data_IF_428594066789
#
_entry.id   IF_428594066789
#
_cell.length_a   1.000
_cell.length_b   1.000
_cell.length_c   1.000
_cell.angle_alpha   90.00
_cell.angle_beta   90.00
_cell.angle_gamma   90.00
#
_symmetry.space_group_name_H-M   'P 1'
#
loop_
_entity.id
_entity.type
_entity.pdbx_description
1 polymer ?
#
# COMPACT_ATOMS: atom_id res chain seq x y z
N UNK A 1 -29.21 7.01 -5.52
CA UNK A 1 -28.11 7.35 -4.95
C UNK A 1 -27.56 5.94 -4.95
N UNK A 2 -26.01 6.14 -5.64
CA UNK A 2 -25.26 4.91 -5.88
C UNK A 2 -23.95 5.14 -5.10
N UNK A 3 -23.51 3.85 -4.04
CA UNK A 3 -22.12 3.55 -3.90
C UNK A 3 -21.56 3.72 -4.97
N UNK A 4 -20.52 4.55 -4.66
CA UNK A 4 -19.04 4.69 -5.85
C UNK A 4 -18.45 3.45 -6.16
N UNK A 5 -18.00 3.12 -7.03
CA UNK A 5 -16.99 2.56 -7.19
C UNK A 5 -16.07 1.74 -6.59
N UNK A 6 -15.66 0.79 -6.16
CA UNK A 6 -14.40 0.18 -4.92
C UNK A 6 -14.46 0.98 -3.82
N UNK A 7 -15.81 1.24 -3.41
CA UNK A 7 -16.39 1.35 -1.82
C UNK A 7 -17.68 0.45 -1.77
N UNK A 8 -17.65 -0.05 -0.54
CA UNK A 8 -18.74 -0.84 0.00
C UNK A 8 -18.69 -0.93 1.16
N UNK A 9 -19.68 -1.55 2.30
CA UNK A 9 -19.76 -2.22 3.67
C UNK A 9 -21.07 -2.21 4.14
N UNK A 10 -21.53 -2.30 4.88
CA UNK A 10 -22.79 -2.41 5.43
C UNK A 10 -23.18 -1.07 6.16
N UNK A 11 -24.51 -0.90 5.81
CA UNK A 11 -25.04 0.35 6.27
C UNK A 11 -25.55 0.13 7.91
N UNK A 12 -24.71 1.10 8.21
CA UNK A 12 -25.03 1.40 9.79
C UNK A 12 -25.80 2.52 10.46
N UNK A 13 -26.11 3.57 9.82
CA UNK A 13 -26.66 4.61 10.16
C UNK A 13 -27.36 5.29 9.04
N UNK A 14 -28.63 6.11 8.99
CA UNK A 14 -29.30 6.66 8.05
C UNK A 14 -30.15 7.74 8.79
N UNK A 15 -29.78 9.31 8.97
CA UNK A 15 -29.63 10.20 9.00
C UNK A 15 -31.01 11.18 7.82
N UNK A 16 -32.07 11.11 8.18
CA UNK A 16 -33.16 12.25 7.10
C UNK A 16 -33.17 13.68 7.93
N UNK A 17 -32.73 14.25 7.40
CA UNK A 17 -33.06 16.14 8.22
C UNK A 17 -33.95 16.66 6.87
N UNK A 18 -35.34 17.21 7.51
CA UNK A 18 -36.15 18.07 6.61
C UNK A 18 -36.32 19.25 6.73
N UNK A 19 -36.38 20.49 5.40
CA UNK A 19 -37.01 21.43 6.35
C UNK A 19 -38.38 22.19 7.28
N UNK A 20 -39.10 21.21 6.54
CA UNK A 20 -40.35 21.14 7.10
C UNK A 20 -40.09 20.76 8.82
N UNK A 21 -39.18 19.87 9.11
CA UNK A 21 -39.22 19.57 10.09
C UNK A 21 -38.08 20.93 11.24
N UNK A 22 -37.52 21.72 10.45
CA UNK A 22 -37.38 23.16 11.12
C UNK A 22 -35.88 22.65 11.13
N UNK A 23 -35.50 21.69 10.75
CA UNK A 23 -33.89 21.38 10.29
C UNK A 23 -33.16 22.57 9.51
N UNK A 24 -31.74 23.13 9.80
CA UNK A 24 -31.01 23.67 9.36
C UNK A 24 -30.50 23.20 7.89
N UNK A 25 -30.93 23.51 6.84
CA UNK A 25 -30.51 23.35 5.36
C UNK A 25 -30.07 24.36 4.44
N UNK A 26 -28.92 24.01 3.75
CA UNK A 26 -28.57 24.79 2.61
C UNK A 26 -29.45 25.65 2.04
N UNK A 27 -29.41 26.71 1.39
CA UNK A 27 -30.26 27.07 0.55
C UNK A 27 -30.88 26.14 -1.05
N UNK A 28 -31.82 26.26 -1.19
CA UNK A 28 -32.66 25.23 -2.25
C UNK A 28 -32.64 23.51 -2.04
N UNK A 29 -32.17 23.15 -0.71
CA UNK A 29 -32.31 21.77 -0.29
C UNK A 29 -33.37 21.75 0.67
N UNK A 30 -34.44 20.54 -0.01
CA UNK A 30 -35.40 20.27 0.87
C UNK A 30 -35.43 19.20 1.45
N UNK A 31 -35.03 18.02 1.46
CA UNK A 31 -34.59 17.10 2.45
C UNK A 31 -32.66 16.88 2.16
N UNK A 32 -32.54 16.57 3.02
CA UNK A 32 -30.68 15.66 3.06
C UNK A 32 -30.69 14.37 3.71
N UNK A 33 -30.44 13.20 2.85
CA UNK A 33 -30.25 12.18 3.57
C UNK A 33 -28.81 11.85 3.70
N UNK A 34 -28.35 11.42 4.43
CA UNK A 34 -27.04 11.00 5.48
C UNK A 34 -27.28 9.04 5.18
N UNK A 35 -25.94 8.36 4.59
CA UNK A 35 -26.21 7.40 4.81
C UNK A 35 -24.41 7.11 5.19
N UNK A 36 -24.48 6.57 6.62
CA UNK A 36 -23.54 5.99 7.17
C UNK A 36 -22.54 4.19 6.76
N UNK A 37 -21.84 4.28 5.74
CA UNK A 37 -21.61 2.73 5.29
C UNK A 37 -20.34 2.61 6.43
N UNK A 38 -19.90 1.13 6.83
CA UNK A 38 -19.04 0.49 7.86
C UNK A 38 -18.44 -0.52 7.30
N UNK A 39 -17.03 -0.39 6.51
CA UNK A 39 -16.46 -1.41 6.08
C UNK A 39 -15.32 -1.96 7.11
N UNK A 40 -14.95 -3.31 7.39
CA UNK A 40 -13.95 -4.44 7.98
C UNK A 40 -12.85 -4.53 6.89
N UNK A 41 -11.67 -3.64 7.08
CA UNK A 41 -10.82 -3.86 6.07
C UNK A 41 -9.52 -5.06 7.12
N UNK A 42 -9.41 -6.35 6.05
CA UNK A 42 -8.33 -7.13 6.95
C UNK A 42 -7.04 -6.65 5.99
N UNK A 43 -5.66 -7.05 6.24
CA UNK A 43 -4.54 -7.10 6.11
C UNK A 43 -4.31 -7.74 4.55
N UNK A 44 -3.92 -6.90 3.56
CA UNK A 44 -4.09 -7.39 1.96
C UNK A 44 -2.52 -7.34 1.47
N UNK A 45 -2.60 -7.86 0.75
CA UNK A 45 -1.53 -7.54 -0.46
C UNK A 45 -1.22 -6.08 -0.94
N UNK A 46 -0.40 -5.38 -1.03
CA UNK A 46 -0.22 -3.94 -1.28
C UNK A 46 -0.50 -3.01 -0.03
N UNK A 47 -1.34 -3.81 1.36
CA UNK A 47 -1.24 -2.84 2.18
C UNK A 47 0.25 -1.82 2.45
N UNK A 48 0.08 -1.20 3.04
CA UNK A 48 1.16 -0.32 3.72
C UNK A 48 2.00 -0.90 5.25
N UNK A 49 2.80 -1.55 6.10
CA UNK A 49 3.02 -1.63 7.53
C UNK A 49 4.34 -1.00 7.44
N UNK A 50 4.63 -0.42 9.28
CA UNK A 50 5.60 0.24 9.28
C UNK A 50 6.03 -0.73 11.12
N UNK A 51 7.26 -0.57 11.14
CA UNK A 51 8.04 -0.69 12.82
C UNK A 51 7.81 0.75 13.12
N UNK A 52 8.45 0.87 14.29
CA UNK A 52 8.35 2.26 15.20
C UNK A 52 9.92 2.84 15.02
N UNK A 53 10.60 2.25 14.07
CA UNK A 53 12.27 2.26 13.95
C UNK A 53 12.36 2.89 11.92
N UNK A 54 11.43 3.54 11.78
CA UNK A 54 11.23 3.47 9.99
C UNK A 54 11.20 2.58 8.94
N UNK A 55 11.35 1.34 9.61
CA UNK A 55 11.25 0.26 8.78
C UNK A 55 9.83 0.09 7.75
N UNK A 56 9.81 1.16 6.93
CA UNK A 56 8.62 0.64 6.11
C UNK A 56 8.28 0.42 5.24
N UNK A 57 7.33 -0.97 5.12
CA UNK A 57 7.12 -1.77 3.78
C UNK A 57 5.72 -2.06 3.44
N UNK A 58 5.74 -2.64 2.08
CA UNK A 58 4.29 -2.63 1.38
C UNK A 58 4.36 -4.25 1.47
N UNK A 59 2.86 -5.42 1.82
CA UNK A 59 3.09 -6.12 1.83
C UNK A 59 3.02 -7.25 0.13
N UNK A 60 4.21 -7.71 0.15
CA UNK A 60 4.28 -8.42 -1.31
C UNK A 60 3.78 -10.07 -1.56
N UNK A 61 3.92 -10.66 -0.04
CA UNK A 61 3.25 -11.96 -0.46
C UNK A 61 2.28 -12.30 1.39
N UNK A 62 1.41 -12.73 0.99
CA UNK A 62 0.63 -13.34 2.39
C UNK A 62 1.32 -15.52 2.11
N UNK A 63 1.72 -15.46 2.59
CA UNK A 63 1.96 -16.63 2.73
C UNK A 63 0.85 -17.62 3.54
N UNK A 64 0.79 -19.21 3.33
CA UNK A 64 0.03 -20.02 3.83
C UNK A 64 1.26 -20.50 5.29
N UNK A 65 0.17 -21.23 6.67
CA UNK A 65 1.37 -21.11 7.73
C UNK A 65 2.65 -22.10 7.59
N UNK A 66 1.76 -23.35 6.69
CA UNK A 66 2.90 -24.46 6.73
C UNK A 66 4.27 -23.77 5.74
N UNK A 67 3.97 -22.74 4.51
CA UNK A 67 5.26 -22.20 4.06
C UNK A 67 5.97 -21.32 4.70
N UNK A 68 6.15 -20.59 5.75
CA UNK A 68 6.77 -19.96 6.64
C UNK A 68 7.97 -20.76 7.54
N UNK A 69 8.88 -19.94 7.53
CA UNK A 69 10.06 -20.16 8.45
C UNK A 69 9.64 -20.71 9.27
N UNK A 70 10.00 -21.72 10.56
CA UNK A 70 9.61 -21.78 11.71
C UNK A 70 10.93 -22.21 12.61
N UNK A 71 10.29 -22.55 13.97
CA UNK A 71 11.45 -22.47 14.43
C UNK A 71 12.00 -24.41 15.16
N UNK A 72 12.81 -24.42 15.55
CA UNK A 72 12.88 -26.12 16.52
C UNK A 72 11.86 -26.57 16.72
N UNK A 73 11.39 -25.88 17.76
CA UNK A 73 9.91 -26.62 18.44
C UNK A 73 8.55 -26.48 17.41
N UNK A 74 8.41 -26.04 16.28
CA UNK A 74 7.69 -26.25 15.35
C UNK A 74 6.97 -24.54 14.92
N UNK A 75 7.07 -23.52 15.97
CA UNK A 75 6.42 -22.44 15.65
C UNK A 75 6.92 -21.90 14.57
N UNK A 76 6.25 -21.68 13.89
CA UNK A 76 6.20 -20.67 12.70
C UNK A 76 6.13 -18.86 12.93
N UNK A 77 7.17 -18.31 12.10
CA UNK A 77 7.28 -17.09 12.18
C UNK A 77 6.15 -16.12 11.47
N UNK A 78 5.55 -15.24 11.78
CA UNK A 78 4.75 -14.72 11.24
C UNK A 78 4.99 -12.87 10.53
N UNK A 79 5.96 -12.77 10.36
CA UNK A 79 6.58 -11.88 9.36
C UNK A 79 7.64 -11.91 9.21
N UNK A 80 8.91 -11.96 7.72
CA UNK A 80 10.04 -11.52 7.25
C UNK A 80 10.54 -10.46 6.95
N UNK A 81 11.36 -10.03 7.57
CA UNK A 81 12.03 -8.42 7.34
C UNK A 81 13.66 -8.95 6.35
N UNK A 82 13.31 -7.85 5.38
CA UNK A 82 15.08 -7.97 4.88
C UNK A 82 15.95 -7.33 5.75
N UNK A 83 16.90 -8.23 6.01
CA UNK A 83 17.81 -7.65 6.34
C UNK A 83 19.10 -6.41 5.60
N UNK A 84 18.84 -6.15 4.58
CA UNK A 84 19.22 -5.41 3.59
C UNK A 84 18.55 -3.88 4.11
N UNK A 85 17.69 -3.73 4.48
CA UNK A 85 17.25 -2.06 4.74
C UNK A 85 17.99 -1.75 5.98
N UNK A 86 18.46 -2.44 7.12
CA UNK A 86 18.97 -1.72 8.02
C UNK A 86 20.41 -1.35 8.25
N UNK A 87 21.35 -2.07 7.54
CA UNK A 87 22.72 -1.74 7.37
C UNK A 87 22.76 0.41 6.75
N UNK A 88 21.86 0.36 5.38
CA UNK A 88 21.99 1.46 5.34
C UNK A 88 21.20 2.80 5.58
N UNK A 89 20.37 2.79 6.65
CA UNK A 89 19.16 3.40 7.43
C UNK A 89 20.01 3.67 9.03
N UNK A 90 20.75 2.54 9.38
CA UNK A 90 21.30 2.72 10.32
C UNK A 90 20.40 2.76 11.55
N UNK A 91 19.52 1.94 11.24
CA UNK A 91 18.11 1.86 12.50
C UNK A 91 18.15 0.37 13.09
N UNK A 92 19.54 0.33 13.87
CA UNK A 92 19.90 -0.61 14.97
C UNK A 92 18.57 -0.95 16.16
N UNK A 93 18.23 -0.22 15.99
CA UNK A 93 16.73 0.01 17.28
C UNK A 93 16.03 -0.75 17.36
N UNK A 94 15.80 -1.19 15.92
CA UNK A 94 14.63 -2.26 15.49
C UNK A 94 15.28 -3.74 15.79
N UNK A 95 16.58 -4.40 15.83
CA UNK A 95 17.05 -5.30 15.86
C UNK A 95 17.37 -5.68 17.37
N UNK A 96 17.76 -4.45 18.54
CA UNK A 96 17.34 -4.41 19.71
C UNK A 96 16.09 -4.53 20.48
N UNK A 97 15.22 -4.16 19.81
CA UNK A 97 13.58 -4.10 20.18
C UNK A 97 13.43 -5.84 20.00
N UNK A 98 13.57 -6.08 18.25
CA UNK A 98 13.63 -7.95 18.34
C UNK A 98 14.22 -8.71 19.21
N UNK A 99 15.45 -8.53 19.94
CA UNK A 99 15.90 -9.23 20.58
C UNK A 99 15.53 -9.11 22.65
N UNK A 100 14.89 -8.22 22.51
CA UNK A 100 14.64 -7.58 24.02
C UNK A 100 13.05 -7.95 23.90
N UNK A 101 12.12 -8.26 23.25
CA UNK A 101 10.87 -8.82 22.55
C UNK A 101 10.90 -10.04 22.56
N UNK A 102 12.34 -10.85 21.94
CA UNK A 102 11.96 -12.36 22.33
C UNK A 102 12.05 -12.72 23.84
N UNK A 103 13.20 -11.69 24.61
CA UNK A 103 13.90 -12.27 25.84
C UNK A 103 12.38 -11.94 26.53
N UNK A 104 11.85 -10.83 26.98
CA UNK A 104 10.37 -10.20 27.35
C UNK A 104 9.08 -11.67 27.52
N UNK A 105 8.85 -11.81 25.99
CA UNK A 105 7.99 -12.97 26.18
C UNK A 105 8.45 -14.21 26.56
N UNK A 106 9.53 -14.96 26.67
CA UNK A 106 9.59 -15.99 27.20
C UNK A 106 10.10 -15.89 28.23
N UNK A 107 9.96 -14.61 29.23
CA UNK A 107 10.34 -14.44 30.44
C UNK A 107 8.61 -14.36 31.42
N UNK A 108 7.79 -13.97 30.58
CA UNK A 108 7.18 -13.41 30.80
C UNK A 108 6.44 -11.86 31.55
N UNK A 109 7.20 -10.77 30.85
CA UNK A 109 7.71 -9.27 31.34
C UNK A 109 7.62 -8.13 30.27
N UNK A 110 6.90 -7.49 30.49
CA UNK A 110 6.71 -6.33 29.48
C UNK A 110 8.43 -5.48 29.83
N UNK A 111 8.96 -4.73 28.76
CA UNK A 111 9.96 -3.81 28.55
C UNK A 111 9.69 -2.67 28.50
N UNK A 112 9.53 -1.50 29.51
CA UNK A 112 9.74 0.04 29.40
C UNK A 112 10.97 0.42 29.42
N UNK A 113 11.29 0.78 28.08
CA UNK A 113 12.64 1.12 27.54
C UNK A 113 12.91 2.80 27.57
N UNK A 114 12.83 3.86 28.78
CA UNK A 114 13.09 5.56 28.11
C UNK A 114 13.67 5.77 26.68
N UNK A 115 13.59 6.56 26.13
CA UNK A 115 14.28 7.67 25.48
C UNK A 115 15.26 7.69 25.91
N UNK A 116 16.54 7.82 25.59
CA UNK A 116 17.89 8.03 26.28
C UNK A 116 18.42 7.42 27.35
N UNK A 117 17.64 6.98 27.92
CA UNK A 117 17.94 5.86 29.16
C UNK A 117 17.47 4.42 29.32
N UNK A 118 17.71 3.86 28.32
CA UNK A 118 16.85 2.57 27.68
C UNK A 118 17.63 1.23 28.32
N UNK A 119 17.60 0.31 28.08
CA UNK A 119 17.72 -0.81 28.27
C UNK A 119 19.74 -0.80 27.79
N UNK A 120 20.52 -1.64 28.51
CA UNK A 120 21.84 -1.66 27.46
C UNK A 120 21.66 -2.59 26.87
N UNK A 121 22.94 -2.54 25.74
CA UNK A 121 22.87 -4.27 25.33
C UNK A 121 23.15 -5.04 26.45
N UNK A 122 23.92 -5.07 27.07
CA UNK A 122 24.22 -6.05 28.29
C UNK A 122 23.33 -6.62 28.58
N UNK A 123 22.07 -5.62 28.78
CA UNK A 123 21.39 -6.38 30.20
C UNK A 123 20.06 -6.79 29.11
N UNK A 124 19.58 -6.87 28.05
CA UNK A 124 19.40 -7.03 26.79
C UNK A 124 20.37 -9.34 26.84
N UNK A 125 21.24 -8.85 26.66
CA UNK A 125 22.25 -10.04 26.72
C UNK A 125 21.57 -10.96 27.54
N UNK A 126 21.88 -10.34 29.22
CA UNK A 126 21.65 -11.16 29.98
C UNK A 126 20.39 -11.68 29.96
N UNK A 127 19.13 -10.87 29.84
CA UNK A 127 17.75 -11.31 29.57
C UNK A 127 17.77 -12.59 28.48
N UNK A 128 18.36 -12.33 27.50
CA UNK A 128 18.51 -13.21 26.19
C UNK A 128 18.78 -14.67 27.16
N UNK A 129 20.08 -14.37 27.27
CA UNK A 129 20.75 -15.85 28.35
C UNK A 129 19.77 -16.71 28.90
N UNK A 130 19.15 -15.46 30.15
CA UNK A 130 18.26 -16.66 31.16
C UNK A 130 16.65 -17.04 30.33
N UNK A 131 16.03 -16.61 29.17
CA UNK A 131 15.55 -16.57 28.33
C UNK A 131 15.85 -17.94 28.09
N UNK A 132 17.24 -18.47 27.32
CA UNK A 132 17.71 -19.57 27.15
C UNK A 132 18.14 -20.54 28.16
N UNK A 133 18.47 -20.63 29.02
CA UNK A 133 18.54 -20.86 30.28
C UNK A 133 17.29 -21.77 30.67
N UNK A 134 16.10 -20.64 30.85
CA UNK A 134 14.95 -21.46 31.06
C UNK A 134 14.62 -22.86 30.07
N UNK A 135 14.90 -22.63 28.78
CA UNK A 135 14.53 -23.28 27.85
C UNK A 135 15.39 -24.42 27.94
N UNK A 136 16.76 -24.31 28.35
CA UNK A 136 17.77 -25.79 28.39
C UNK A 136 17.39 -26.60 29.63
N UNK A 137 16.79 -25.64 30.73
CA UNK A 137 16.59 -26.57 32.01
C UNK A 137 15.35 -27.48 31.97
N UNK A 138 14.47 -27.29 30.78
CA UNK A 138 12.98 -27.95 30.64
C UNK A 138 11.76 -27.29 31.31
N UNK A 139 11.95 -26.40 32.17
CA UNK A 139 11.44 -25.72 32.97
C UNK A 139 9.96 -24.83 32.29
N UNK A 140 9.76 -25.37 31.28
CA UNK A 140 8.97 -24.86 30.30
C UNK A 140 8.50 -25.76 29.69
N UNK A 141 7.20 -26.67 28.93
CA UNK A 141 6.89 -27.49 28.48
C UNK A 141 6.87 -26.46 26.63
N UNK A 142 7.49 -27.32 25.57
CA UNK A 142 7.63 -26.18 24.77
C UNK A 142 6.46 -25.41 23.85
N UNK A 143 5.20 -26.39 24.22
CA UNK A 143 3.88 -25.50 23.61
C UNK A 143 3.48 -24.02 24.80
N UNK A 144 3.48 -24.34 25.95
CA UNK A 144 3.36 -23.45 26.62
C UNK A 144 3.31 -22.02 26.48
N UNK A 145 4.59 -21.49 25.54
CA UNK A 145 4.69 -20.32 25.11
C UNK A 145 4.07 -19.72 24.12
N UNK A 146 3.27 -20.40 23.57
CA UNK A 146 2.49 -20.17 21.92
C UNK A 146 1.08 -19.75 23.25
N UNK A 147 0.60 -20.43 23.70
CA UNK A 147 -1.27 -20.29 24.23
C UNK A 147 -0.85 -19.30 25.45
N UNK A 148 -0.44 -18.18 25.65
CA UNK A 148 -0.48 -17.07 26.72
C UNK A 148 -1.14 -17.86 28.19
N UNK A 149 -0.87 -19.08 28.35
CA UNK A 149 -1.22 -19.98 29.47
C UNK A 149 0.13 -20.08 30.42
N UNK A 150 -0.40 -18.97 31.55
CA UNK A 150 1.16 -18.91 32.34
C UNK A 150 0.79 -19.81 33.44
N UNK A 151 1.00 -21.13 32.96
CA UNK A 151 2.20 -22.07 33.71
C UNK A 151 3.12 -21.64 34.01
N UNK A 152 3.45 -21.79 35.33
CA UNK A 152 4.44 -21.07 36.37
C UNK A 152 5.77 -21.90 36.07
N UNK A 153 6.53 -21.00 35.31
CA UNK A 153 8.02 -21.37 35.52
C UNK A 153 8.48 -22.21 36.61
N UNK A 154 9.11 -23.25 36.81
CA UNK A 154 9.36 -24.16 37.75
C UNK A 154 11.00 -24.09 38.38
N UNK A 155 10.77 -23.06 38.92
CA UNK A 155 12.02 -22.43 39.64
C UNK A 155 12.69 -23.40 40.16
N UNK A 156 12.49 -24.70 40.75
CA UNK A 156 13.49 -26.14 40.80
C UNK A 156 14.36 -26.64 40.36
N UNK A 157 13.78 -26.73 38.75
CA UNK A 157 14.62 -27.10 37.68
C UNK A 157 15.91 -26.55 37.08
N UNK A 158 15.51 -25.08 37.68
CA UNK A 158 15.90 -24.26 36.90
C UNK A 158 17.32 -23.99 38.15
N UNK A 159 17.27 -24.30 39.19
CA UNK A 159 18.24 -24.16 40.41
C UNK A 159 18.92 -25.37 40.30
N UNK A 160 18.56 -26.31 39.88
CA UNK A 160 19.32 -28.03 40.00
C UNK A 160 19.81 -27.74 38.67
N UNK A 161 19.47 -27.01 37.10
CA UNK A 161 20.28 -27.28 36.37
C UNK A 161 21.80 -26.00 36.03
N UNK A 162 21.61 -24.74 37.04
CA UNK A 162 22.77 -24.12 37.51
C UNK A 162 23.50 -24.44 38.31
N UNK A 163 23.46 -25.17 39.64
CA UNK A 163 23.87 -25.68 40.52
C UNK A 163 24.74 -26.68 40.24
N UNK A 164 24.26 -27.79 39.21
CA UNK A 164 25.10 -28.95 38.54
C UNK A 164 26.62 -28.21 37.89
N UNK A 165 26.42 -27.31 37.25
CA UNK A 165 27.18 -26.24 36.35
C UNK A 165 28.23 -25.07 37.24
N UNK A 166 27.93 -25.25 38.55
CA UNK A 166 28.57 -24.52 39.41
C UNK A 166 28.18 -22.69 39.29
N UNK A 167 26.78 -22.84 38.93
CA UNK A 167 26.21 -20.99 38.97
C UNK A 167 25.42 -21.01 40.24
N UNK A 168 25.26 -19.84 40.90
CA UNK A 168 24.36 -19.41 41.63
C UNK A 168 22.76 -18.81 40.70
N UNK A 169 21.93 -19.76 41.41
CA UNK A 169 20.74 -19.36 40.96
C UNK A 169 19.68 -17.81 40.98
N UNK A 170 20.36 -17.63 42.55
CA UNK A 170 19.70 -16.46 43.23
C UNK A 170 20.65 -15.44 42.55
N UNK A 171 22.09 -15.20 42.12
CA UNK A 171 23.04 -14.04 41.60
C UNK A 171 22.28 -13.99 40.25
N UNK A 172 21.94 -15.20 39.44
CA UNK A 172 21.25 -14.61 38.35
C UNK A 172 19.82 -14.34 38.41
N UNK A 173 18.80 -14.93 38.88
CA UNK A 173 17.94 -15.03 38.42
C UNK A 173 16.93 -13.56 39.67
N UNK A 174 17.69 -13.96 40.70
CA UNK A 174 17.32 -12.69 41.85
C UNK A 174 17.86 -11.33 42.13
N UNK A 175 19.17 -11.37 42.22
CA UNK A 175 19.86 -10.53 42.21
C UNK A 175 19.80 -9.64 40.91
N UNK A 176 19.96 -10.34 40.15
CA UNK A 176 20.18 -9.87 38.80
C UNK A 176 21.63 -8.97 38.45
N UNK A 177 22.54 -9.33 39.27
CA UNK A 177 23.54 -8.73 39.02
C UNK A 177 24.45 -8.75 37.44
N UNK A 178 24.80 -7.42 37.13
CA UNK A 178 25.25 -7.56 35.66
C UNK A 178 26.58 -8.51 35.49
N UNK A 179 25.76 -9.05 34.07
CA UNK A 179 26.75 -9.94 33.48
C UNK A 179 26.93 -11.23 34.17
N UNK A 180 25.88 -11.57 35.12
CA UNK A 180 25.83 -13.24 35.66
C UNK A 180 25.23 -13.87 34.81
N UNK A 181 24.00 -13.38 34.07
CA UNK A 181 23.43 -14.30 33.04
C UNK A 181 24.11 -14.55 31.63
N UNK A 182 24.84 -13.94 31.21
CA UNK A 182 25.74 -13.52 29.75
C UNK A 182 26.24 -14.91 30.01
N UNK A 183 27.74 -14.20 30.56
CA UNK A 183 28.91 -15.14 31.65
C UNK A 183 28.12 -16.82 31.67
N UNK A 184 27.17 -16.79 32.42
CA UNK A 184 26.65 -18.44 32.66
C UNK A 184 26.03 -19.07 31.47
N UNK A 185 25.21 -18.25 30.40
CA UNK A 185 25.20 -18.85 29.41
C UNK A 185 26.27 -19.15 28.58
N UNK A 186 27.31 -18.24 28.15
CA UNK A 186 28.30 -18.19 27.26
C UNK A 186 29.08 -18.97 27.69
N UNK A 187 28.96 -19.80 29.04
CA UNK A 187 30.73 -20.31 29.65
C UNK A 187 29.10 -21.96 29.26
N UNK A 188 28.45 -21.73 29.88
CA UNK A 188 27.69 -23.48 29.53
C UNK A 188 27.27 -23.57 27.94
N UNK A 189 27.46 -22.70 27.32
CA UNK A 189 27.10 -23.07 25.73
C UNK A 189 28.31 -23.28 25.00
N UNK A 190 29.53 -22.74 25.40
CA UNK A 190 31.04 -23.04 25.05
C UNK A 190 31.29 -24.62 25.44
N UNK A 191 31.44 -24.74 26.50
CA UNK A 191 31.58 -26.48 27.25
C UNK A 191 30.68 -27.31 26.63
N UNK A 192 29.14 -26.94 26.68
CA UNK A 192 28.30 -28.19 26.24
C UNK A 192 28.01 -28.48 24.78
N UNK A 193 27.94 -27.14 24.34
CA UNK A 193 27.63 -27.26 22.52
C UNK A 193 29.03 -27.12 21.42
N UNK A 194 29.39 -26.27 21.93
CA UNK A 194 30.87 -25.67 21.15
C UNK A 194 32.28 -26.70 21.65
N UNK A 195 32.11 -27.44 23.08
CA UNK A 195 32.97 -27.88 23.06
C UNK A 195 34.26 -27.60 23.24
N UNK A 196 34.16 -26.24 23.43
CA UNK A 196 35.45 -25.46 23.57
C UNK A 196 35.95 -25.27 25.59
N UNK A 197 36.99 -25.40 25.79
CA UNK A 197 37.78 -25.28 27.03
C UNK A 197 37.39 -23.94 27.38
N UNK A 198 36.57 -23.14 28.22
CA UNK A 198 36.14 -22.27 28.91
C UNK A 198 37.08 -21.31 30.09
N UNK A 199 38.12 -22.48 30.44
CA UNK A 199 39.07 -22.17 32.13
C UNK A 199 39.69 -20.89 32.02
N UNK A 200 39.34 -20.42 33.12
CA UNK A 200 39.73 -18.47 33.17
C UNK A 200 39.29 -17.93 32.00
N UNK A 201 38.60 -17.78 31.18
CA UNK A 201 38.33 -16.49 30.43
C UNK A 201 36.90 -15.55 30.58
N UNK A 202 37.46 -14.70 30.57
CA UNK A 202 36.31 -13.42 31.33
C UNK A 202 34.89 -13.55 29.89
N UNK A 203 34.37 -12.64 30.61
CA UNK A 203 32.68 -12.63 30.03
C UNK A 203 33.10 -11.92 28.18
N UNK A 204 34.11 -10.71 27.84
CA UNK A 204 34.58 -10.54 27.00
C UNK A 204 35.26 -11.49 26.10
N UNK A 205 36.16 -12.13 26.28
CA UNK A 205 36.66 -13.10 25.91
C UNK A 205 36.12 -14.44 25.26
N UNK A 206 34.72 -14.90 26.47
CA UNK A 206 33.73 -15.97 25.69
C UNK A 206 32.69 -15.08 24.69
N UNK A 207 32.52 -14.09 24.43
CA UNK A 207 31.38 -13.35 23.47
C UNK A 207 32.75 -13.15 21.91
N UNK A 208 33.47 -13.24 22.65
CA UNK A 208 34.76 -12.84 20.93
C UNK A 208 35.04 -14.44 20.63
N UNK A 209 35.39 -15.79 21.29
CA UNK A 209 34.71 -16.72 20.92
C UNK A 209 33.56 -17.19 20.12
N UNK A 210 32.38 -16.45 21.14
CA UNK A 210 30.68 -16.72 20.50
C UNK A 210 30.83 -16.08 18.76
N UNK A 211 31.09 -15.18 18.88
CA UNK A 211 30.90 -14.62 17.46
C UNK A 211 31.90 -15.24 16.60
N UNK A 212 33.02 -15.68 16.53
CA UNK A 212 34.25 -16.24 15.89
C UNK A 212 33.34 -17.84 15.41
N UNK A 213 32.90 -18.29 16.19
CA UNK A 213 32.23 -19.35 16.33
C UNK A 213 31.24 -19.29 15.29
N UNK A 214 29.80 -18.18 15.39
CA UNK A 214 28.76 -17.97 14.52
C UNK A 214 29.66 -17.56 13.42
N UNK A 215 30.70 -16.67 13.25
CA UNK A 215 31.03 -16.42 11.29
C UNK A 215 31.44 -17.96 10.79
N UNK A 216 32.73 -18.32 11.05
CA UNK A 216 32.84 -19.31 10.65
C UNK A 216 32.62 -20.65 10.86
N UNK A 217 31.53 -21.20 12.02
CA UNK A 217 31.10 -22.54 11.93
C UNK A 217 29.13 -22.37 12.00
N UNK A 218 29.05 -20.99 12.04
CA UNK A 218 27.03 -20.54 11.98
C UNK A 218 27.02 -21.00 12.78
N UNK A 219 27.44 -21.40 14.23
CA UNK A 219 27.02 -21.71 15.52
C UNK A 219 26.72 -20.43 16.15
N UNK A 220 25.16 -20.01 16.30
CA UNK A 220 25.25 -18.82 17.17
C UNK A 220 25.25 -19.22 18.75
N UNK A 221 25.72 -18.36 19.25
CA UNK A 221 25.76 -18.38 20.55
C UNK A 221 24.16 -17.52 21.41
N UNK A 222 23.25 -17.89 22.06
CA UNK A 222 22.02 -17.54 22.30
C UNK A 222 21.62 -15.93 22.89
N UNK A 223 22.88 -15.26 23.17
CA UNK A 223 22.91 -13.90 23.40
C UNK A 223 23.08 -13.53 22.15
N UNK A 224 23.12 -13.73 21.07
CA UNK A 224 23.32 -13.10 19.77
C UNK A 224 22.22 -12.42 19.31
N UNK A 225 20.79 -13.38 19.96
CA UNK A 225 19.25 -13.51 19.76
C UNK A 225 18.92 -14.31 18.10
N UNK A 226 20.35 -14.66 17.69
CA UNK A 226 19.57 -15.78 16.77
C UNK A 226 19.02 -17.06 16.98
N UNK A 227 18.70 -17.68 15.96
CA UNK A 227 18.07 -18.94 16.32
C UNK A 227 18.13 -19.86 15.06
N UNK A 228 18.03 -21.03 15.27
CA UNK A 228 18.48 -22.03 13.61
C UNK A 228 16.77 -21.98 13.27
N UNK A 229 16.77 -21.59 11.96
CA UNK A 229 15.54 -22.16 11.71
C UNK A 229 15.29 -23.30 10.67
N UNK A 230 14.16 -23.69 10.37
CA UNK A 230 13.76 -24.92 9.07
C UNK A 230 12.66 -23.82 7.92
N UNK A 231 13.06 -24.07 7.00
CA UNK A 231 12.26 -23.46 5.53
C UNK A 231 10.94 -24.45 5.90
N UNK A 232 9.86 -23.57 5.57
CA UNK A 232 8.25 -24.46 5.81
C UNK A 232 8.15 -25.47 4.47
N UNK A 233 8.50 -25.12 3.52
CA UNK A 233 8.40 -26.36 2.25
C UNK A 233 9.33 -27.06 1.92
N UNK A 234 10.57 -27.16 2.33
CA UNK A 234 11.69 -28.14 2.55
C UNK A 234 11.73 -28.84 3.36
N UNK A 235 11.67 -28.41 4.21
CA UNK A 235 11.92 -28.53 5.97
C UNK A 235 13.74 -28.67 6.61
N UNK A 236 14.47 -27.78 5.26
CA UNK A 236 15.68 -27.89 5.63
C UNK A 236 15.99 -26.82 6.62
N UNK A 237 17.01 -27.24 7.43
CA UNK A 237 17.93 -26.27 7.92
C UNK A 237 18.39 -25.16 7.01
N UNK A 238 18.31 -23.53 7.53
CA UNK A 238 18.90 -22.71 6.45
C UNK A 238 20.41 -22.85 7.13
N UNK A 239 21.08 -22.40 5.80
CA UNK A 239 22.87 -21.85 6.05
C UNK A 239 23.08 -21.63 7.19
N UNK A 240 22.66 -20.21 8.10
CA UNK A 240 23.04 -19.54 8.66
C UNK A 240 21.84 -19.11 9.90
N UNK A 241 22.45 -19.35 11.22
CA UNK A 241 21.10 -18.64 11.98
C UNK A 241 20.20 -17.62 12.20
N UNK A 242 19.37 -17.32 12.08
CA UNK A 242 19.11 -16.19 11.78
C UNK A 242 18.44 -15.45 12.98
N UNK A 243 18.47 -13.87 12.89
CA UNK A 243 17.77 -13.21 14.19
C UNK A 243 16.27 -13.11 13.78
N UNK A 244 15.94 -14.03 15.02
CA UNK A 244 13.81 -14.05 15.52
C UNK A 244 13.87 -13.14 16.74
N UNK A 245 12.93 -13.01 16.70
CA UNK A 245 12.44 -12.14 17.63
C UNK A 245 10.96 -11.38 18.08
N UNK A 246 10.08 -10.74 19.20
CA UNK A 246 8.93 -10.03 18.89
C UNK A 246 9.38 -8.16 18.12
N UNK A 247 8.69 -7.99 17.31
CA UNK A 247 8.88 -6.54 17.00
C UNK A 247 6.94 -6.03 17.12
N UNK A 248 7.18 -4.99 16.90
CA UNK A 248 6.21 -3.83 16.95
C UNK A 248 5.93 -3.50 15.61
N UNK A 249 4.87 -4.29 15.08
CA UNK A 249 4.18 -3.69 13.90
C UNK A 249 3.27 -2.64 13.85
N UNK A 250 2.62 -1.47 13.01
CA UNK A 250 1.79 -0.97 12.92
C UNK A 250 1.29 -1.05 10.94
N UNK A 251 -0.28 -0.86 11.11
CA UNK A 251 -0.55 -1.34 9.65
C UNK A 251 -1.07 0.45 10.18
N UNK A 252 -0.20 1.26 8.33
CA UNK A 252 -0.84 2.44 7.88
C UNK A 252 -1.91 2.57 7.04
N UNK A 253 -2.67 3.49 7.07
CA UNK A 253 -4.15 4.21 6.06
C UNK A 253 -3.48 4.38 4.85
N UNK A 254 -2.62 3.86 4.35
CA UNK A 254 -1.93 4.23 2.77
C UNK A 254 -2.43 1.93 2.42
N UNK A 255 -3.90 2.18 2.12
CA UNK A 255 -3.95 1.18 1.66
C UNK A 255 -4.37 0.79 0.20
N UNK A 256 -4.06 -0.33 -0.60
CA UNK A 256 -3.90 -0.64 -1.80
C UNK A 256 -5.61 0.10 -2.80
N UNK A 257 -6.24 -0.48 -1.83
CA UNK A 257 -8.01 -0.41 -2.42
C UNK A 257 -8.31 1.00 -2.52
N UNK A 258 -7.91 2.13 -1.47
CA UNK A 258 -7.86 3.53 -1.65
C UNK A 258 -6.99 4.21 -2.77
N UNK A 259 -5.88 3.23 -2.91
CA UNK A 259 -4.99 3.31 -4.65
C UNK A 259 -4.93 3.27 -5.77
N UNK A 260 -5.68 1.81 -6.18
CA UNK A 260 -5.75 1.59 -7.27
C UNK A 260 -7.10 2.82 -8.31
N UNK A 261 -6.66 3.23 -9.15
CA UNK A 261 -7.12 3.38 -10.00
C UNK A 261 -7.36 3.39 -11.78
N UNK A 262 -8.77 3.14 -12.11
CA UNK A 262 -7.89 3.18 -13.96
C UNK A 262 -9.37 3.82 -14.32
N UNK A 263 -9.34 3.49 -15.62
CA UNK A 263 -9.96 4.65 -16.06
C UNK A 263 -10.12 4.31 -17.88
N UNK A 264 -10.87 3.85 -18.15
CA UNK A 264 -11.35 3.47 -19.85
C UNK A 264 -11.89 4.92 -20.44
N UNK A 265 -13.23 5.24 -20.10
CA UNK A 265 -13.56 6.63 -20.52
C UNK A 265 -13.88 7.43 -19.47
N UNK A 266 -14.63 8.92 -19.10
CA UNK A 266 -15.29 9.51 -18.28
C UNK A 266 -15.58 10.76 -18.37
N UNK A 267 -15.44 11.98 -17.40
CA UNK A 267 -15.94 13.36 -17.77
C UNK A 267 -14.61 13.85 -18.16
N UNK A 268 -14.87 14.91 -18.66
CA UNK A 268 -13.77 15.89 -19.88
C UNK A 268 -13.94 17.39 -19.15
N UNK A 269 -13.48 18.13 -19.11
CA UNK A 269 -12.92 19.43 -19.07
C UNK A 269 -13.63 20.23 -19.91
N UNK A 270 -15.00 21.08 -19.71
CA UNK A 270 -15.29 22.08 -20.51
C UNK A 270 -14.66 22.64 -21.88
N UNK A 271 -13.43 23.69 -21.32
CA UNK A 271 -13.11 24.32 -21.87
C UNK A 271 -11.79 23.67 -22.81
N UNK A 272 -10.66 23.07 -22.25
CA UNK A 272 -10.10 21.97 -23.03
C UNK A 272 -10.27 20.46 -23.49
N UNK A 273 -11.51 20.04 -22.44
CA UNK A 273 -12.17 18.81 -23.55
C UNK A 273 -11.19 17.81 -23.40
N UNK A 274 -9.81 17.87 -22.10
CA UNK A 274 -9.11 17.00 -21.76
C UNK A 274 -9.54 16.20 -20.62
N UNK A 275 -9.10 14.92 -20.48
CA UNK A 275 -9.97 14.07 -19.10
C UNK A 275 -9.46 15.16 -17.61
N UNK A 276 -10.58 14.80 -16.98
CA UNK A 276 -10.78 15.47 -16.11
C UNK A 276 -9.65 14.53 -14.99
N UNK A 277 -8.95 15.46 -13.66
CA UNK A 277 -8.49 14.44 -12.87
C UNK A 277 -8.85 14.11 -11.79
N UNK A 278 -8.37 13.05 -11.12
CA UNK A 278 -8.74 12.79 -10.00
C UNK A 278 -9.34 11.46 -9.54
N UNK A 279 -9.46 10.70 -8.29
CA UNK A 279 -10.42 9.42 -8.68
C UNK A 279 -11.87 9.48 -8.55
N UNK A 280 -11.90 10.60 -7.72
CA UNK A 280 -13.24 10.76 -7.45
C UNK A 280 -14.10 11.59 -8.26
N UNK A 281 -13.64 11.78 -9.69
CA UNK A 281 -13.88 12.44 -10.82
C UNK A 281 -13.88 10.98 -11.59
N UNK A 282 -13.12 10.22 -11.88
CA UNK A 282 -12.78 9.38 -12.70
C UNK A 282 -12.02 9.54 -13.10
N UNK A 283 -11.15 10.21 -13.05
CA UNK A 283 -9.93 10.86 -13.67
C UNK A 283 -8.85 10.43 -14.42
N UNK A 284 -8.16 11.04 -15.34
CA UNK A 284 -7.38 10.36 -16.40
C UNK A 284 -5.97 10.29 -15.51
N UNK A 285 -5.45 9.86 -15.98
CA UNK A 285 -3.53 9.84 -15.56
C UNK A 285 -3.00 10.75 -16.08
N UNK A 286 -2.29 12.09 -15.28
CA UNK A 286 -1.83 12.90 -16.61
C UNK A 286 -0.13 12.47 -17.21
N UNK A 287 -0.30 12.36 -18.30
CA UNK A 287 0.76 12.63 -19.16
C UNK A 287 1.77 13.90 -19.52
N UNK A 288 2.98 13.58 -18.45
CA UNK A 288 3.56 15.10 -18.54
C UNK A 288 4.63 14.84 -19.48
N UNK A 289 5.49 16.14 -19.43
CA UNK A 289 6.83 16.33 -20.13
C UNK A 289 7.62 15.80 -20.75
N UNK A 290 7.91 14.82 -19.19
CA UNK A 290 8.92 13.87 -18.93
C UNK A 290 8.77 12.54 -19.39
N UNK A 291 7.72 12.13 -19.50
CA UNK A 291 6.66 10.88 -19.88
C UNK A 291 6.72 11.12 -21.84
N UNK A 292 6.49 12.26 -22.41
CA UNK A 292 6.96 12.80 -23.62
C UNK A 292 7.85 12.98 -24.01
N UNK A 293 9.06 13.20 -23.61
CA UNK A 293 10.13 13.10 -23.95
C UNK A 293 10.57 11.55 -23.68
N UNK A 294 10.50 10.79 -22.94
CA UNK A 294 10.25 9.44 -22.64
C UNK A 294 10.13 8.52 -24.47
N UNK A 295 8.85 8.80 -24.54
CA UNK A 295 8.27 8.50 -25.92
C UNK A 295 9.33 8.85 -26.96
N UNK A 296 9.37 10.10 -26.80
CA UNK A 296 10.28 10.63 -28.18
C UNK A 296 11.65 10.03 -28.03
N UNK A 297 12.06 9.82 -27.00
CA UNK A 297 13.46 9.27 -27.21
C UNK A 297 13.35 7.81 -27.68
N UNK A 298 12.12 6.77 -27.60
CA UNK A 298 11.95 5.85 -28.26
C UNK A 298 11.83 5.74 -29.40
N UNK A 299 11.24 7.04 -30.25
CA UNK A 299 11.13 7.48 -31.37
C UNK A 299 9.04 6.63 -31.66
N UNK A 300 8.42 6.66 -30.38
CA UNK A 300 6.87 6.21 -30.44
C UNK A 300 6.30 7.25 -31.11
N UNK A 301 6.34 7.45 -32.45
CA UNK A 301 5.60 8.34 -32.62
C UNK A 301 4.09 8.24 -32.57
N UNK A 302 4.18 7.21 -33.09
CA UNK A 302 2.68 6.71 -33.43
C UNK A 302 1.73 6.63 -31.78
N UNK A 303 2.66 6.43 -30.64
CA UNK A 303 1.96 5.99 -29.13
C UNK A 303 2.15 7.55 -28.79
N UNK A 304 2.99 8.28 -28.77
CA UNK A 304 2.99 9.69 -28.61
C UNK A 304 1.75 10.21 -29.34
N UNK A 305 1.30 10.30 -30.39
CA UNK A 305 0.28 10.69 -30.97
C UNK A 305 -1.42 10.28 -30.58
N UNK A 306 -0.76 9.39 -30.25
CA UNK A 306 -2.15 8.84 -29.95
C UNK A 306 -2.37 9.71 -28.45
N UNK A 307 -1.75 9.53 -27.44
CA UNK A 307 -2.03 10.03 -26.09
C UNK A 307 -2.07 11.62 -26.06
N UNK A 308 -1.38 12.44 -27.49
CA UNK A 308 -1.55 14.08 -27.47
C UNK A 308 -3.13 14.09 -28.22
N UNK A 309 -3.73 13.12 -28.35
CA UNK A 309 -4.55 13.28 -29.48
C UNK A 309 -6.31 12.58 -28.88
N UNK A 310 -6.38 11.50 -29.52
CA UNK A 310 -7.41 10.07 -29.17
C UNK A 310 -8.04 9.82 -27.80
N UNK A 311 -6.73 9.85 -26.91
CA UNK A 311 -6.50 9.30 -25.38
C UNK A 311 -6.51 10.85 -24.77
N UNK A 312 -7.15 12.41 -25.66
CA UNK A 312 -6.74 13.07 -24.74
C UNK A 312 -7.78 14.23 -25.42
N UNK A 313 -7.82 15.03 -26.32
CA UNK A 313 -8.76 16.07 -26.13
C UNK A 313 -9.07 16.24 -27.58
N UNK A 314 -8.75 15.33 -28.46
CA UNK A 314 -9.40 14.97 -30.05
C UNK A 314 -10.71 14.20 -29.73
N UNK A 315 -12.04 15.35 -29.79
CA UNK A 315 -12.99 15.24 -29.40
C UNK A 315 -13.61 14.16 -30.40
N UNK A 316 -13.45 14.30 -31.91
CA UNK A 316 -14.01 13.79 -32.95
C UNK A 316 -13.12 12.38 -32.76
N UNK A 317 -11.94 12.27 -32.96
CA UNK A 317 -11.12 10.92 -33.18
C UNK A 317 -11.73 10.21 -32.27
N UNK A 318 -11.65 10.13 -30.38
CA UNK A 318 -12.17 9.82 -30.05
C UNK A 318 -13.38 8.93 -29.64
N UNK A 319 -14.31 9.55 -30.59
CA UNK A 319 -15.41 8.76 -30.34
C UNK A 319 -15.59 7.81 -31.62
N UNK A 320 -14.83 8.13 -32.73
CA UNK A 320 -14.55 7.04 -33.81
C UNK A 320 -13.70 5.90 -33.38
N UNK A 321 -12.33 6.40 -32.75
CA UNK A 321 -11.54 5.46 -32.38
C UNK A 321 -12.08 4.38 -31.20
N UNK A 322 -13.38 4.82 -30.54
CA UNK A 322 -14.21 3.87 -29.24
C UNK A 322 -14.97 2.82 -30.25
N UNK A 323 -15.79 3.55 -31.50
CA UNK A 323 -16.56 2.84 -32.23
C UNK A 323 -15.57 1.59 -32.51
N UNK A 324 -14.39 2.38 -33.38
CA UNK A 324 -13.66 1.37 -34.05
C UNK A 324 -13.07 -0.34 -33.16
N UNK A 325 -12.94 0.05 -31.97
CA UNK A 325 -12.00 -0.66 -31.38
C UNK A 325 -13.58 -1.82 -30.82
N UNK A 326 -14.93 -0.89 -30.63
CA UNK A 326 -15.70 -2.54 -30.71
C UNK A 326 -15.96 -2.62 -31.72
N UNK A 327 -16.05 -2.61 -32.98
CA UNK A 327 -16.38 -2.91 -34.45
C UNK A 327 -15.21 -3.59 -34.83
N UNK A 328 -13.53 -3.82 -33.79
CA UNK A 328 -13.00 -4.13 -34.30
C UNK A 328 -12.16 -4.16 -35.14
N UNK A 329 -12.57 -3.04 -36.20
CA UNK A 329 -11.55 -2.36 -37.10
C UNK A 329 -10.50 -1.14 -36.92
N UNK A 330 -9.33 -1.06 -37.67
CA UNK A 330 -8.24 -0.32 -37.57
C UNK A 330 -8.87 1.39 -37.57
N UNK A 331 -7.87 1.74 -36.01
CA UNK A 331 -8.15 3.18 -35.60
C UNK A 331 -7.98 4.21 -36.38
N UNK A 332 -8.89 5.34 -36.84
CA UNK A 332 -8.86 6.07 -37.87
C UNK A 332 -7.77 6.92 -37.61
N UNK A 333 -6.61 7.89 -38.08
CA UNK A 333 -6.17 9.44 -38.06
C UNK A 333 -6.49 10.24 -37.47
N UNK A 334 -5.92 10.58 -36.18
CA UNK A 334 -6.22 11.83 -35.25
C UNK A 334 -6.38 12.95 -36.00
N UNK A 335 -7.16 13.59 -35.72
CA UNK A 335 -7.18 15.06 -35.88
C UNK A 335 -6.58 16.09 -35.10
N UNK A 336 -6.79 17.13 -35.23
CA UNK A 336 -5.92 18.21 -34.45
C UNK A 336 -6.74 18.51 -33.27
N UNK A 337 -5.95 18.25 -31.91
CA UNK A 337 -6.35 18.42 -30.74
C UNK A 337 -6.92 19.74 -30.32
N UNK A 338 -8.02 19.60 -29.50
CA UNK A 338 -8.86 20.85 -29.12
C UNK A 338 -8.01 21.84 -28.31
N UNK A 339 -6.96 21.57 -27.34
CA UNK A 339 -5.77 22.33 -26.63
C UNK A 339 -5.48 23.10 -27.98
N UNK A 340 -5.05 22.96 -28.79
CA UNK A 340 -4.41 23.71 -29.81
C UNK A 340 -5.33 24.80 -30.42
N UNK A 341 -6.88 24.29 -31.16
CA UNK A 341 -7.75 25.48 -31.11
C UNK A 341 -7.90 26.43 -29.80
N UNK A 342 -7.91 25.96 -28.86
CA UNK A 342 -7.84 27.12 -27.54
C UNK A 342 -6.81 27.72 -27.87
N UNK A 343 -5.31 27.09 -27.65
CA UNK A 343 -4.40 28.35 -27.90
C UNK A 343 -4.80 29.18 -29.08
N UNK A 344 -5.03 28.51 -30.47
CA UNK A 344 -5.47 29.74 -31.33
C UNK A 344 -5.96 31.00 -30.75
N UNK A 345 -7.19 30.32 -30.59
CA UNK A 345 -8.64 31.36 -29.98
C UNK A 345 -8.35 32.49 -28.85
N UNK A 346 -6.98 32.04 -27.93
CA UNK A 346 -6.32 33.02 -27.36
C UNK A 346 -5.51 33.48 -27.59
N UNK A 347 -4.57 33.55 -28.37
CA UNK A 347 -3.72 34.27 -29.30
C UNK A 347 -4.37 35.33 -30.01
N UNK A 348 -5.76 34.90 -30.91
CA UNK A 348 -6.27 36.08 -31.55
C UNK A 348 -6.87 36.83 -30.34
N UNK A 349 -7.60 36.43 -29.43
CA UNK A 349 -7.65 37.20 -28.28
C UNK A 349 -7.29 38.57 -27.86
N UNK A 350 -5.76 38.10 -28.08
CA UNK A 350 -4.46 39.28 -27.71
C UNK A 350 -4.03 40.34 -28.99
N UNK A 351 -4.90 40.29 -30.12
CA UNK A 351 -5.10 40.87 -31.31
C UNK A 351 -3.89 40.55 -32.27
N UNK A 352 -3.54 39.33 -32.30
CA UNK A 352 -2.14 38.40 -32.84
C UNK A 352 -2.88 37.94 -34.43
N UNK A 353 -2.78 38.00 -35.66
CA UNK A 353 -3.33 37.12 -36.46
C UNK A 353 -2.37 35.90 -36.66
N UNK A 354 -2.77 35.04 -36.55
CA UNK A 354 -2.47 33.60 -36.84
C UNK A 354 -3.52 32.86 -37.74
N UNK A 355 -2.46 32.11 -38.70
CA UNK A 355 -3.47 31.36 -39.88
C UNK A 355 -1.92 30.00 -40.06
N UNK A 356 -2.97 29.33 -40.33
CA UNK A 356 -2.32 27.98 -40.79
C UNK A 356 -1.89 27.68 -41.99
N UNK A 357 -0.92 28.15 -42.64
CA UNK A 357 -0.27 28.17 -43.92
C UNK A 357 0.08 26.26 -44.40
N UNK A 358 -0.44 25.91 -45.23
CA UNK A 358 -0.98 24.42 -45.82
C UNK A 358 0.06 25.04 -47.35
N UNK A 359 1.40 24.57 -47.15
CA UNK A 359 2.68 24.09 -47.98
C UNK A 359 1.95 23.63 -49.90
N UNK A 360 0.57 22.62 -49.56
CA UNK A 360 0.32 22.04 -50.53
C UNK A 360 -1.36 22.63 -51.31
N UNK A 361 -1.30 23.94 -51.14
CA UNK A 361 -1.80 24.60 -52.82
C UNK A 361 -0.88 25.35 -53.17
N UNK A 362 -0.64 24.77 -54.84
CA UNK A 362 0.02 25.30 -55.90
C UNK A 362 -1.86 26.67 -55.77
N UNK A 363 -1.58 27.95 -55.48
CA UNK A 363 -2.26 29.30 -55.69
C UNK A 363 -2.52 29.09 -57.25
N UNK A 364 -4.04 28.38 -57.35
CA UNK A 364 -4.83 29.30 -58.78
C UNK A 364 -6.14 28.75 -58.26
N UNK A 365 -7.06 29.64 -57.77
CA UNK A 365 -8.10 30.25 -58.07
C UNK A 365 -8.66 31.81 -57.65
N UNK A 366 -8.37 32.76 -58.59
CA UNK A 366 -9.61 33.90 -57.93
C UNK A 366 -10.74 33.60 -56.96
N UNK A 367 -11.39 34.84 -56.18
CA UNK A 367 -12.69 35.41 -55.33
C UNK A 367 -13.52 34.24 -55.80
N UNK A 368 -13.65 33.55 -54.79
CA UNK A 368 -15.64 32.87 -54.69
C UNK A 368 -15.38 32.71 -52.74
N UNK A 369 -16.24 33.55 -51.83
CA UNK A 369 -16.44 32.48 -50.76
C UNK A 369 -15.24 31.78 -50.14
N UNK A 370 -14.76 32.37 -49.06
CA UNK A 370 -13.84 32.27 -47.97
C UNK A 370 -14.97 31.27 -47.29
N UNK A 371 -15.21 30.09 -47.44
CA UNK A 371 -15.67 29.09 -45.93
C UNK A 371 -14.29 28.85 -45.28
N UNK A 372 -14.98 29.47 -43.91
CA UNK A 372 -13.92 29.19 -43.09
C UNK A 372 -13.81 27.91 -42.60
N UNK A 373 -12.75 27.23 -42.32
CA UNK A 373 -12.30 25.37 -42.15
C UNK A 373 -13.16 24.75 -40.61
N UNK A 374 -12.88 26.10 -40.25
CA UNK A 374 -13.67 26.18 -38.69
C UNK A 374 -15.18 26.29 -38.75
N UNK A 375 -15.63 26.18 -39.52
CA UNK A 375 -17.53 26.49 -39.85
C UNK A 375 -18.17 25.42 -40.04
N UNK A 376 -17.64 23.92 -39.99
CA UNK A 376 -18.27 22.85 -39.92
C UNK A 376 -18.76 22.68 -38.09
N UNK A 377 -19.45 23.16 -37.64
CA UNK A 377 -21.05 22.76 -36.50
C UNK A 377 -21.49 22.12 -37.29
N UNK A 378 -21.50 20.95 -37.48
CA UNK A 378 -22.67 20.24 -37.37
C UNK A 378 -23.38 19.66 -36.12
N UNK A 379 -24.58 20.17 -36.71
CA UNK A 379 -25.73 19.69 -35.52
C UNK A 379 -25.49 18.74 -35.31
N UNK A 380 -24.90 18.13 -34.22
CA UNK A 380 -24.47 16.79 -33.57
C UNK A 380 -25.43 16.31 -32.05
N UNK A 381 -26.55 15.75 -33.05
CA UNK A 381 -27.88 15.57 -32.15
C UNK A 381 -27.55 14.35 -30.57
N UNK A 382 -28.34 14.70 -29.63
CA UNK A 382 -27.56 14.76 -28.29
C UNK A 382 -27.41 12.91 -28.16
N UNK A 383 -25.87 12.77 -27.50
CA UNK A 383 -24.68 11.73 -27.68
C UNK A 383 -25.50 10.88 -26.87
N UNK A 384 -26.07 11.79 -25.79
CA UNK A 384 -26.73 10.46 -24.44
C UNK A 384 -28.03 10.17 -24.92
N UNK A 385 -28.44 10.43 -26.03
CA UNK A 385 -29.91 9.41 -26.89
C UNK A 385 -29.64 8.84 -27.62
N UNK A 386 -28.68 8.52 -28.71
CA UNK A 386 -28.15 7.19 -28.94
C UNK A 386 -27.44 6.37 -28.08
N UNK A 387 -27.20 6.57 -26.70
CA UNK A 387 -26.59 5.28 -25.83
C UNK A 387 -27.72 4.40 -25.29
N UNK A 388 -28.93 5.69 -25.11
CA UNK A 388 -30.40 4.84 -24.46
C UNK A 388 -31.14 4.07 -26.11
N UNK A 389 -31.10 4.37 -27.09
CA UNK A 389 -31.42 3.55 -27.99
C UNK A 389 -30.60 2.24 -28.17
N UNK A 390 -28.84 2.46 -28.02
CA UNK A 390 -28.30 1.29 -27.94
C UNK A 390 -29.39 0.25 -26.53
N UNK A 391 -29.18 0.99 -25.57
CA UNK A 391 -29.25 0.24 -24.46
C UNK A 391 -30.61 -0.59 -24.55
N UNK A 392 -31.68 0.11 -25.16
CA UNK A 392 -33.02 -0.50 -25.39
C UNK A 392 -33.17 -1.58 -26.44
N UNK A 393 -32.49 -1.79 -27.38
CA UNK A 393 -32.36 -2.52 -28.39
C UNK A 393 -31.87 -3.95 -28.17
N UNK A 394 -31.73 -4.40 -27.08
CA UNK A 394 -31.66 -5.75 -26.64
C UNK A 394 -32.90 -6.33 -26.22
N UNK A 395 -34.56 -6.12 -26.50
CA UNK A 395 -35.44 -6.45 -26.02
C UNK A 395 -36.63 -6.07 -26.83
N UNK A 396 -36.66 -7.27 -28.09
CA UNK A 396 -37.78 -7.17 -29.20
C UNK A 396 -38.05 -8.87 -29.15
N UNK A 397 -39.09 -9.27 -28.41
CA UNK A 397 -40.12 -10.37 -29.26
C UNK A 397 -41.69 -9.70 -29.17
N UNK A 398 -42.59 -9.98 -30.24
CA UNK A 398 -43.39 -9.35 -30.73
C UNK A 398 -44.51 -8.81 -30.10
N UNK A 399 -45.56 -7.83 -30.42
CA UNK A 399 -47.11 -7.46 -29.92
C UNK A 399 -47.16 -7.01 -29.36
N UNK A 400 -48.39 -5.82 -29.71
CA UNK A 400 -49.55 -5.75 -28.78
C UNK A 400 -49.76 -4.17 -28.55
N UNK A 401 -50.70 -3.50 -29.57
CA UNK A 401 -51.55 -2.46 -29.65
C UNK A 401 -51.37 -0.85 -29.04
N UNK A 402 -52.14 -0.35 -29.79
CA UNK A 402 -52.02 1.48 -29.35
C UNK A 402 -52.34 2.12 -28.53
N UNK A 403 -51.55 2.89 -28.18
CA UNK A 403 -51.99 3.98 -27.78
C UNK A 403 -51.52 5.67 -27.76
N UNK A 404 -52.08 6.81 -28.29
CA UNK A 404 -51.58 8.18 -28.25
C UNK A 404 -50.65 8.85 -27.68
N UNK A 405 -50.46 10.13 -28.32
CA UNK A 405 -49.35 11.13 -28.28
C UNK A 405 -50.03 11.81 -27.11
N UNK A 406 -48.94 12.68 -26.30
CA UNK A 406 -49.20 13.57 -25.44
C UNK A 406 -47.96 14.26 -24.70
N UNK A 407 -47.38 15.60 -25.51
CA UNK A 407 -46.08 16.32 -24.98
C UNK A 407 -46.28 16.92 -23.71
N UNK A 408 -45.72 17.40 -23.17
CA UNK A 408 -45.53 18.36 -22.28
C UNK A 408 -44.60 19.95 -22.58
N UNK A 409 -44.95 20.91 -23.14
CA UNK A 409 -44.49 22.23 -23.43
C UNK A 409 -42.89 22.58 -22.50
N UNK A 410 -42.47 23.46 -23.56
CA UNK A 410 -41.09 23.80 -23.30
C UNK A 410 -41.28 25.16 -21.97
N UNK A 411 -40.20 25.49 -21.08
CA UNK A 411 -40.41 26.47 -19.92
C UNK A 411 -39.01 26.86 -20.56
N UNK A 412 -38.84 28.30 -20.39
CA UNK A 412 -38.02 29.04 -20.80
C UNK A 412 -36.76 29.54 -19.50
N UNK A 413 -35.56 29.86 -20.43
CA UNK A 413 -34.25 30.31 -19.63
C UNK A 413 -34.56 31.77 -18.79
N UNK A 414 -34.35 31.66 -17.53
CA UNK A 414 -34.23 33.08 -16.83
C UNK A 414 -32.71 33.24 -15.94
N UNK A 415 -31.86 34.09 -16.73
CA UNK A 415 -30.61 34.48 -16.38
C UNK A 415 -30.36 34.86 -14.75
N UNK A 416 -28.76 34.35 -14.13
CA UNK A 416 -28.35 35.06 -12.73
C UNK A 416 -28.18 36.89 -12.67
N UNK A 417 -28.80 36.94 -11.68
CA UNK A 417 -28.36 37.96 -11.17
C UNK A 417 -27.55 38.46 -9.64
N UNK A 418 -26.65 39.35 -9.79
CA UNK A 418 -25.26 38.97 -8.95
C UNK A 418 -25.89 39.61 -7.91
N UNK A 419 -24.89 38.97 -7.01
CA UNK A 419 -24.79 38.69 -5.16
C UNK A 419 -24.78 40.44 -4.71
N UNK A 420 -24.90 40.45 -2.89
CA UNK A 420 -25.43 41.40 -2.21
C UNK A 420 -24.31 41.36 -1.52
N UNK A 421 -23.78 41.52 -0.94
CA UNK A 421 -22.82 41.25 0.47
C UNK A 421 -23.82 42.17 1.53
N UNK A 422 -23.74 41.08 2.54
CA UNK A 422 -23.83 41.30 4.30
C UNK A 422 -23.87 40.33 4.95
#
# INVERSE_FOLDING_TARGET
MYVPHGQGGKVIDVKILDRNNGDDLSPGVNKLVRVWIAHTRKITEGDKMAGRHGNKGVIAKILPEEDMPFLPDGTPVDIILNPIGVPSRMNLGQVLETHLGWAAKRLGFDAKTPVFDGAKDSAIEDELAKAWIIEQSGAVPARSIVDNVSDMIDLGMISGFLEKRGFDFEEIFVESKPDAARYACLKIWLDEVANKDTSGMSVDDLMEEALVLNRDHGLAAPVLGKSQLYDGRTGEAFDQPVTVGYIYMLKLIHLVEDKIHARATGPYSLITQQPLGGKAQLGGQRFGEMEVWALEAYSAAHNLREMLTIKSDDEIGRVKTYEAIVKGEDVAQPGIPQSFHVLMKELQSLVLSIELENDDVVDDQRLGSREDPFSASSEVSDPLALLEGALNSNDSEPDGESETNEEPSSIEDDQPVPGGDD
#
